data_IF_311595202819
#
_entry.id   IF_311595202819
#
_cell.length_a   1.000
_cell.length_b   1.000
_cell.length_c   1.000
_cell.angle_alpha   90.00
_cell.angle_beta   90.00
_cell.angle_gamma   90.00
#
_symmetry.space_group_name_H-M   'P 1'
#
loop_
_entity.id
_entity.type
_entity.pdbx_description
1 polymer ?
#
# COMPACT_ATOMS: atom_id res chain seq x y z
N UNK A 1 -51.28 27.16 -14.98
CA UNK A 1 -50.13 26.19 -15.44
C UNK A 1 -49.15 25.57 -13.93
N UNK A 2 -49.46 23.83 -14.02
CA UNK A 2 -48.86 23.59 -12.64
C UNK A 2 -47.51 23.05 -12.82
N UNK A 3 -46.66 23.17 -14.04
CA UNK A 3 -45.68 22.45 -14.91
C UNK A 3 -44.25 22.27 -14.21
N UNK A 4 -44.23 23.71 -13.60
CA UNK A 4 -42.47 24.08 -12.71
C UNK A 4 -42.53 23.87 -11.49
N UNK A 5 -43.24 22.90 -10.40
CA UNK A 5 -42.80 22.66 -9.09
C UNK A 5 -42.41 21.04 -9.39
N UNK A 6 -42.94 20.12 -10.32
CA UNK A 6 -42.13 18.95 -10.77
C UNK A 6 -40.90 18.76 -11.04
N UNK A 7 -40.55 20.14 -11.91
CA UNK A 7 -39.13 20.17 -12.70
C UNK A 7 -38.34 20.47 -11.63
N UNK A 8 -38.71 21.50 -10.80
CA UNK A 8 -37.24 21.82 -9.56
C UNK A 8 -37.35 20.82 -8.31
N UNK A 9 -38.39 20.21 -8.42
CA UNK A 9 -38.48 18.79 -7.23
C UNK A 9 -37.27 17.71 -8.18
N UNK A 10 -37.64 17.61 -9.27
CA UNK A 10 -36.69 16.40 -9.88
C UNK A 10 -35.17 17.02 -9.85
N UNK A 11 -35.00 18.62 -10.02
CA UNK A 11 -33.75 19.21 -10.17
C UNK A 11 -33.40 18.78 -9.01
N UNK A 12 -33.81 19.44 -7.44
CA UNK A 12 -33.21 19.20 -6.41
C UNK A 12 -33.27 17.94 -5.94
N UNK A 13 -33.69 16.51 -6.34
CA UNK A 13 -33.69 15.48 -5.90
C UNK A 13 -32.47 14.73 -6.64
N UNK A 14 -32.16 15.07 -8.43
CA UNK A 14 -30.89 15.06 -9.35
C UNK A 14 -29.27 15.75 -8.46
N UNK A 15 -29.75 16.92 -7.92
CA UNK A 15 -29.07 17.52 -7.09
C UNK A 15 -28.64 17.22 -6.06
N UNK A 16 -29.36 16.98 -4.98
CA UNK A 16 -29.22 15.95 -3.64
C UNK A 16 -29.01 14.41 -3.71
N UNK A 17 -28.68 13.65 -5.01
CA UNK A 17 -28.49 12.56 -4.83
C UNK A 17 -26.85 12.47 -4.74
N UNK A 18 -27.13 11.88 -3.41
CA UNK A 18 -25.45 11.31 -3.11
C UNK A 18 -25.12 10.36 -4.22
N UNK A 19 -23.93 10.39 -4.64
CA UNK A 19 -23.42 9.15 -5.36
C UNK A 19 -23.21 8.10 -4.56
N UNK A 20 -23.56 6.92 -5.28
CA UNK A 20 -23.44 5.39 -4.71
C UNK A 20 -22.23 5.03 -4.91
N UNK A 21 -21.09 4.99 -4.07
CA UNK A 21 -19.64 3.97 -4.90
C UNK A 21 -19.62 2.71 -4.06
N UNK A 22 -19.62 1.87 -4.53
CA UNK A 22 -19.05 0.58 -4.27
C UNK A 22 -17.63 0.19 -3.98
N UNK A 23 -17.33 -0.21 -3.23
CA UNK A 23 -15.79 -0.32 -2.63
C UNK A 23 -15.77 -2.32 -2.65
N UNK A 24 -14.49 -2.72 -3.67
CA UNK A 24 -14.23 -4.09 -3.01
C UNK A 24 -12.72 -4.27 -2.09
N UNK A 25 -13.33 -4.83 -1.11
CA UNK A 25 -11.86 -4.93 -0.44
C UNK A 25 -11.82 -4.18 1.04
N UNK A 26 -12.38 -4.50 2.24
CA UNK A 26 -12.19 -4.04 3.24
C UNK A 26 -10.77 -4.01 4.38
N UNK A 27 -9.71 -4.03 3.44
CA UNK A 27 -8.41 -3.63 3.89
C UNK A 27 -8.39 -2.23 3.78
N UNK A 28 -6.65 -2.06 4.49
CA UNK A 28 -6.75 -0.40 4.78
C UNK A 28 -6.56 0.55 3.81
N UNK A 29 -6.70 -0.12 2.41
CA UNK A 29 -6.62 0.69 0.97
C UNK A 29 -8.56 1.26 1.01
N UNK A 30 -9.01 -0.49 0.99
CA UNK A 30 -10.64 -0.05 1.23
C UNK A 30 -11.32 0.77 2.01
N UNK A 31 -10.81 0.46 3.34
CA UNK A 31 -11.49 1.58 4.60
C UNK A 31 -11.18 3.03 4.48
N UNK A 32 -9.88 3.09 4.13
CA UNK A 32 -9.31 4.72 3.76
C UNK A 32 -10.06 5.20 2.49
N UNK A 33 -10.08 4.87 1.65
CA UNK A 33 -10.97 4.95 0.93
C UNK A 33 -12.48 5.87 1.03
N UNK A 34 -12.84 4.82 1.49
CA UNK A 34 -14.35 4.79 2.22
C UNK A 34 -14.13 5.82 2.57
N UNK A 35 -13.95 5.82 3.71
CA UNK A 35 -13.23 7.45 4.67
C UNK A 35 -13.23 8.76 3.84
N UNK A 36 -12.41 8.58 2.99
CA UNK A 36 -12.28 10.03 2.19
C UNK A 36 -13.23 10.40 1.25
N UNK A 37 -14.34 9.06 0.95
CA UNK A 37 -15.32 9.29 -0.31
C UNK A 37 -16.55 9.87 1.04
N UNK A 38 -16.58 9.13 1.89
CA UNK A 38 -17.50 9.91 3.01
C UNK A 38 -17.81 11.00 3.09
N UNK A 39 -15.95 11.74 3.46
CA UNK A 39 -15.59 13.06 3.66
C UNK A 39 -16.30 14.20 2.71
N UNK A 40 -16.26 13.68 1.48
CA UNK A 40 -16.50 14.24 0.08
C UNK A 40 -18.20 14.03 -0.01
N UNK A 41 -18.85 13.28 0.75
CA UNK A 41 -20.43 13.37 0.90
C UNK A 41 -20.86 12.24 -0.01
N UNK A 42 -20.31 11.52 -0.53
CA UNK A 42 -20.60 9.94 -1.45
C UNK A 42 -21.61 8.95 -0.26
N UNK A 43 -22.08 8.10 -0.97
CA UNK A 43 -22.70 7.28 -0.17
C UNK A 43 -21.76 6.13 -0.30
N UNK A 44 -21.30 5.12 0.75
CA UNK A 44 -19.91 4.13 0.19
C UNK A 44 -20.44 2.84 0.69
N UNK A 45 -20.22 1.80 0.23
CA UNK A 45 -20.71 0.27 0.69
C UNK A 45 -19.38 -0.35 0.36
N UNK A 46 -18.92 -0.80 1.03
CA UNK A 46 -17.35 -1.60 1.07
C UNK A 46 -17.91 -3.16 1.47
N UNK A 47 -17.50 -4.13 0.03
CA UNK A 47 -17.66 -5.83 0.17
C UNK A 47 -16.58 -6.37 0.49
N UNK A 48 -16.58 -7.43 1.29
CA UNK A 48 -15.38 -8.09 1.60
C UNK A 48 -15.94 -9.66 1.47
N UNK A 49 -15.35 -10.70 1.13
CA UNK A 49 -15.74 -12.03 1.69
C UNK A 49 -15.38 -12.53 2.88
N UNK A 50 -14.45 -11.21 3.91
CA UNK A 50 -13.94 -11.56 5.31
C UNK A 50 -13.99 -10.57 6.08
N UNK A 51 -14.24 -10.62 7.34
CA UNK A 51 -14.25 -9.56 8.14
C UNK A 51 -13.10 -8.96 8.22
N UNK A 52 -12.82 -7.23 8.44
CA UNK A 52 -12.12 -6.62 8.18
C UNK A 52 -10.77 -7.05 9.46
N UNK A 53 -9.64 -6.98 9.08
CA UNK A 53 -8.84 -7.66 10.31
C UNK A 53 -8.76 -9.02 10.80
N UNK A 54 -9.24 -9.89 9.52
CA UNK A 54 -8.73 -11.25 9.36
C UNK A 54 -7.45 -11.51 8.58
N UNK A 55 -6.64 -12.62 8.58
CA UNK A 55 -4.92 -12.03 8.43
C UNK A 55 -4.91 -12.29 6.84
N UNK A 56 -5.19 -11.22 6.47
CA UNK A 56 -4.25 -10.65 5.31
C UNK A 56 -3.70 -9.73 5.40
N UNK A 57 -2.74 -9.19 4.23
CA UNK A 57 -1.65 -8.20 3.89
C UNK A 57 -2.35 -7.03 5.30
N UNK A 58 -2.96 -6.67 5.51
CA UNK A 58 -3.75 -5.34 6.42
C UNK A 58 -3.55 -5.57 8.09
N UNK A 59 -3.58 -6.96 7.98
CA UNK A 59 -3.58 -7.51 9.44
C UNK A 59 -2.18 -7.37 9.93
N UNK A 60 -1.41 -8.65 9.35
CA UNK A 60 0.08 -8.92 9.56
C UNK A 60 1.16 -7.89 8.46
N UNK A 61 1.27 -7.00 8.78
CA UNK A 61 2.46 -6.84 7.93
C UNK A 61 3.10 -5.54 8.39
N UNK A 62 4.78 -5.21 7.73
CA UNK A 62 5.67 -4.26 8.93
C UNK A 62 5.04 -3.28 9.78
N UNK A 63 4.13 -3.05 9.19
CA UNK A 63 3.75 -1.33 10.14
C UNK A 63 4.73 -0.47 9.61
N UNK A 64 5.46 -0.07 8.69
CA UNK A 64 6.43 0.83 8.29
C UNK A 64 5.30 1.56 7.46
N UNK A 65 4.98 3.16 7.77
CA UNK A 65 4.87 4.17 7.52
C UNK A 65 6.39 4.54 6.58
N UNK A 66 6.38 4.51 5.32
CA UNK A 66 7.57 4.95 4.59
C UNK A 66 7.50 5.56 3.29
N UNK A 67 7.13 7.05 3.48
CA UNK A 67 7.53 8.01 2.78
C UNK A 67 8.49 7.98 1.81
N UNK A 68 9.61 7.71 1.96
CA UNK A 68 10.93 7.49 1.46
C UNK A 68 11.05 6.14 0.95
N UNK A 69 10.49 5.41 0.73
CA UNK A 69 10.46 4.26 -0.19
C UNK A 69 10.24 4.50 -1.63
N UNK A 70 10.54 5.41 -2.25
CA UNK A 70 10.60 5.88 -3.28
C UNK A 70 11.58 4.89 -4.53
N UNK A 71 12.57 4.68 -3.97
CA UNK A 71 13.51 3.56 -4.54
C UNK A 71 13.46 2.27 -4.65
N UNK A 72 13.03 1.42 -5.95
CA UNK A 72 12.71 0.29 -5.84
C UNK A 72 13.85 -0.21 -6.50
N UNK A 73 13.57 -1.92 -6.64
CA UNK A 73 14.87 -3.08 -6.71
C UNK A 73 14.92 -2.88 -8.06
N UNK A 74 14.46 -1.92 -8.88
CA UNK A 74 15.16 -2.29 -10.67
C UNK A 74 16.21 -0.90 -11.14
N UNK A 75 17.11 -1.28 -9.98
CA UNK A 75 18.65 -0.36 -10.10
C UNK A 75 19.08 -1.65 -10.70
N UNK A 76 20.33 -0.53 -11.64
CA UNK A 76 21.56 -1.25 -12.58
C UNK A 76 22.44 -1.49 -11.71
N UNK A 77 22.59 -1.16 -10.53
CA UNK A 77 23.94 -2.17 -9.28
C UNK A 77 22.97 -3.52 -8.84
N UNK A 78 21.41 -3.36 -8.78
CA UNK A 78 21.51 -4.91 -8.39
C UNK A 78 21.58 -6.22 -9.51
N UNK A 79 21.19 -5.79 -10.37
CA UNK A 79 21.95 -6.72 -11.56
C UNK A 79 23.19 -7.43 -11.65
N UNK A 80 24.25 -6.00 -11.10
CA UNK A 80 25.77 -6.91 -10.22
C UNK A 80 25.50 -7.57 -9.17
N UNK A 81 25.11 -7.79 -8.76
CA UNK A 81 24.62 -8.92 -7.21
C UNK A 81 23.97 -9.83 -7.40
N UNK A 82 23.24 -9.62 -8.27
CA UNK A 82 22.51 -11.50 -8.48
C UNK A 82 23.62 -12.64 -8.85
N UNK A 83 24.77 -12.59 -9.27
CA UNK A 83 25.28 -14.02 -9.24
C UNK A 83 25.78 -14.48 -8.07
N UNK A 84 26.50 -13.32 -7.11
CA UNK A 84 27.05 -13.49 -5.79
C UNK A 84 26.06 -13.84 -4.84
N UNK A 85 24.47 -13.48 -5.33
CA UNK A 85 23.75 -13.53 -4.40
C UNK A 85 22.89 -14.99 -4.53
N UNK A 86 23.02 -15.76 -5.45
CA UNK A 86 22.66 -16.85 -6.21
C UNK A 86 23.54 -18.05 -5.82
N UNK A 87 24.69 -17.28 -5.18
CA UNK A 87 26.10 -18.59 -4.93
C UNK A 87 26.16 -18.47 -3.86
N UNK A 88 25.03 -17.72 -2.88
CA UNK A 88 24.97 -17.44 -1.48
C UNK A 88 24.20 -18.51 -1.04
N UNK A 89 24.66 -19.73 -0.05
CA UNK A 89 23.46 -20.49 0.75
C UNK A 89 22.71 -19.41 1.92
N UNK A 90 23.11 -18.62 2.26
CA UNK A 90 22.50 -17.40 3.09
C UNK A 90 22.03 -16.48 2.50
N UNK A 91 22.28 -16.04 0.91
CA UNK A 91 22.09 -15.08 0.22
C UNK A 91 20.39 -14.43 0.12
N UNK A 92 20.30 -13.64 0.06
CA UNK A 92 18.52 -13.00 0.18
C UNK A 92 18.03 -13.67 -1.45
N UNK A 93 18.85 -13.82 -2.45
CA UNK A 93 18.22 -14.64 -3.54
C UNK A 93 17.88 -16.22 -3.51
N UNK A 94 16.52 -16.72 -3.43
CA UNK A 94 16.65 -18.28 -3.27
C UNK A 94 15.95 -18.76 -4.73
N UNK A 95 16.28 -19.41 -5.65
CA UNK A 95 15.36 -19.78 -6.93
C UNK A 95 14.97 -21.22 -6.77
N UNK A 96 13.78 -21.17 -7.21
CA UNK A 96 12.90 -22.65 -7.04
C UNK A 96 13.25 -22.83 -8.92
N UNK A 97 14.02 -23.80 -9.18
CA UNK A 97 14.37 -23.82 -10.59
C UNK A 97 13.80 -24.35 -11.88
N UNK A 98 13.15 -25.25 -11.48
CA UNK A 98 11.36 -25.84 -12.02
C UNK A 98 11.09 -24.77 -12.39
N UNK A 99 10.40 -23.46 -11.74
CA UNK A 99 9.71 -22.48 -11.83
C UNK A 99 10.70 -21.60 -12.79
N UNK A 100 11.53 -21.14 -12.63
CA UNK A 100 12.94 -20.51 -13.51
C UNK A 100 12.01 -20.17 -14.59
N UNK A 101 11.88 -21.43 -15.54
CA UNK A 101 11.02 -20.79 -16.85
C UNK A 101 9.67 -20.28 -17.10
N UNK A 102 9.10 -20.03 -15.81
CA UNK A 102 7.72 -19.72 -15.82
C UNK A 102 8.09 -17.94 -15.44
N UNK A 103 8.88 -17.85 -15.13
CA UNK A 103 9.60 -16.44 -14.59
C UNK A 103 10.29 -15.32 -15.92
N UNK A 104 10.62 -16.45 -16.65
CA UNK A 104 11.76 -16.02 -17.71
C UNK A 104 10.96 -14.03 -18.59
N UNK A 105 9.44 -14.68 -18.77
CA UNK A 105 8.98 -13.32 -18.99
C UNK A 105 9.04 -12.34 -18.13
N UNK A 106 9.06 -12.52 -16.91
CA UNK A 106 9.07 -11.67 -16.09
C UNK A 106 10.77 -10.87 -15.33
N UNK A 107 11.43 -11.32 -16.13
CA UNK A 107 12.69 -11.22 -15.50
C UNK A 107 13.17 -10.86 -16.56
N UNK A 108 13.05 -11.10 -17.81
CA UNK A 108 13.40 -9.96 -19.10
C UNK A 108 12.90 -8.80 -18.98
N UNK A 109 11.83 -8.58 -18.69
CA UNK A 109 11.12 -7.18 -18.37
C UNK A 109 11.59 -6.38 -16.72
N UNK A 110 11.71 -7.27 -16.16
CA UNK A 110 12.81 -6.65 -14.72
C UNK A 110 14.34 -6.21 -15.56
N UNK A 111 14.82 -7.01 -16.19
CA UNK A 111 16.08 -6.14 -16.60
C UNK A 111 15.91 -4.96 -17.60
N UNK A 112 15.00 -5.44 -18.18
CA UNK A 112 14.51 -3.63 -19.14
C UNK A 112 14.80 -2.56 -18.28
N UNK A 113 14.20 -3.01 -17.16
CA UNK A 113 13.51 -1.82 -16.44
C UNK A 113 14.84 -0.99 -15.42
N UNK A 114 16.10 -1.99 -15.11
CA UNK A 114 17.15 -1.83 -14.20
C UNK A 114 18.26 -0.52 -15.19
N UNK A 115 17.89 0.26 -15.46
CA UNK A 115 18.48 1.29 -15.83
C UNK A 115 18.16 2.97 -15.28
N UNK A 116 19.31 3.62 -15.40
CA UNK A 116 18.87 4.80 -14.59
C UNK A 116 17.82 5.77 -14.76
N UNK A 117 17.45 5.73 -15.84
CA UNK A 117 16.56 6.28 -16.21
C UNK A 117 14.90 5.97 -16.06
N UNK A 118 15.17 4.94 -15.78
CA UNK A 118 13.77 3.98 -15.56
C UNK A 118 13.83 4.05 -14.17
N UNK A 119 14.65 3.69 -13.61
CA UNK A 119 14.86 3.85 -12.04
C UNK A 119 14.67 5.33 -11.51
N UNK A 120 14.71 6.43 -11.93
CA UNK A 120 14.75 7.83 -12.22
C UNK A 120 12.84 8.10 -12.16
N UNK A 121 13.04 7.72 -13.37
CA UNK A 121 11.25 8.17 -13.57
C UNK A 121 10.24 6.94 -12.20
N UNK A 122 10.36 5.71 -12.14
CA UNK A 122 9.85 5.11 -11.31
C UNK A 122 10.08 5.70 -10.11
N UNK A 123 10.97 6.25 -9.79
CA UNK A 123 11.38 6.67 -8.28
C UNK A 123 10.79 8.44 -8.15
N UNK A 124 10.35 9.15 -9.09
CA UNK A 124 9.86 10.22 -8.90
C UNK A 124 8.09 9.98 -9.13
N UNK A 125 7.87 9.54 -9.64
CA UNK A 125 6.65 8.98 -9.81
C UNK A 125 5.62 8.36 -8.32
N UNK A 126 6.85 7.61 -8.26
CA UNK A 126 6.42 6.74 -6.47
C UNK A 126 6.41 7.97 -5.37
N UNK A 127 7.46 8.78 -5.23
CA UNK A 127 7.66 9.97 -4.79
C UNK A 127 6.50 10.64 -4.52
N UNK A 128 5.74 11.20 -5.42
CA UNK A 128 4.76 11.85 -5.57
C UNK A 128 3.49 11.44 -4.77
N UNK A 129 3.70 9.81 -4.90
CA UNK A 129 2.58 8.85 -4.40
C UNK A 129 2.82 9.45 -2.88
N UNK A 130 4.10 8.67 -2.34
CA UNK A 130 4.08 8.40 -1.81
C UNK A 130 4.41 9.66 -0.15
N UNK A 131 4.55 11.24 -0.67
CA UNK A 131 4.70 12.41 -0.35
C UNK A 131 3.38 12.54 0.43
N UNK A 132 1.97 12.28 -0.18
CA UNK A 132 0.72 12.08 0.10
C UNK A 132 0.34 11.43 1.40
N UNK A 133 0.88 10.05 1.42
CA UNK A 133 0.41 9.13 2.18
C UNK A 133 0.63 9.81 4.07
N UNK A 134 1.92 10.29 4.51
CA UNK A 134 1.79 10.64 5.16
C UNK A 134 0.24 11.96 5.82
N UNK A 135 0.35 12.89 5.13
CA UNK A 135 -0.81 13.90 5.17
C UNK A 135 -1.92 13.07 5.22
N UNK A 136 -2.46 12.35 4.29
CA UNK A 136 -3.63 11.64 4.18
C UNK A 136 -3.75 10.32 5.52
N UNK A 137 -2.70 9.87 6.29
CA UNK A 137 -3.00 9.14 6.89
C UNK A 137 -3.08 10.45 8.66
N UNK A 138 -2.59 11.70 8.67
CA UNK A 138 -2.91 12.90 10.24
C UNK A 138 -4.48 12.61 9.91
N UNK A 139 -4.69 13.33 8.77
CA UNK A 139 -6.59 13.54 8.68
C UNK A 139 -7.44 12.21 9.34
N UNK A 140 -6.86 10.80 8.93
CA UNK A 140 -7.81 9.71 9.05
C UNK A 140 -7.19 9.96 10.45
N UNK A 141 -6.01 10.07 11.13
CA UNK A 141 -5.95 9.95 12.83
C UNK A 141 -6.47 10.74 13.42
N UNK A 142 -6.55 11.82 12.97
CA UNK A 142 -6.97 13.05 13.64
C UNK A 142 -8.29 12.59 14.55
N UNK A 143 -8.97 11.81 14.02
CA UNK A 143 -10.19 11.23 13.78
C UNK A 143 -10.66 10.24 14.95
N UNK A 144 -9.40 9.30 15.17
CA UNK A 144 -9.69 7.99 16.08
C UNK A 144 -8.75 8.46 17.49
N UNK A 145 -8.85 7.49 18.23
CA UNK A 145 -7.97 7.25 19.62
C UNK A 145 -6.61 6.11 18.79
N UNK A 146 -5.75 7.00 18.70
CA UNK A 146 -4.66 6.38 18.47
C UNK A 146 -3.34 6.08 19.88
N UNK A 147 -3.30 6.24 20.93
CA UNK A 147 -2.40 6.04 22.10
C UNK A 147 -2.39 4.32 21.84
N UNK A 148 -0.39 4.89 22.03
CA UNK A 148 0.53 3.58 22.09
C UNK A 148 0.49 2.64 20.66
N UNK A 149 -0.57 3.06 19.44
CA UNK A 149 -0.60 2.44 18.42
C UNK A 149 0.34 2.63 17.03
N UNK A 150 0.83 4.54 17.38
CA UNK A 150 2.18 4.79 16.43
C UNK A 150 3.18 5.22 17.01
N UNK A 151 3.80 4.86 16.05
CA UNK A 151 5.33 5.55 16.82
C UNK A 151 6.02 6.86 15.54
N UNK A 152 5.92 7.80 15.81
CA UNK A 152 6.89 9.01 15.12
C UNK A 152 8.01 8.94 15.73
N UNK A 153 9.30 7.86 15.82
CA UNK A 153 10.32 7.82 16.09
C UNK A 153 11.22 7.36 15.11
N UNK A 154 10.84 8.41 13.79
CA UNK A 154 11.91 7.88 11.98
C UNK A 154 11.71 6.14 12.50
N UNK A 155 12.70 5.34 11.40
CA UNK A 155 13.02 4.49 10.72
C UNK A 155 14.51 4.65 10.26
N UNK A 156 15.34 3.51 11.11
CA UNK A 156 16.66 3.26 11.15
C UNK A 156 17.03 2.30 9.72
N UNK A 157 17.38 2.48 8.76
CA UNK A 157 18.11 1.44 7.90
C UNK A 157 19.38 0.96 7.94
N UNK A 158 20.05 0.02 8.70
CA UNK A 158 21.29 -0.38 8.72
C UNK A 158 21.77 -1.47 7.53
N UNK A 159 23.34 -1.18 7.17
CA UNK A 159 23.69 -2.69 6.47
C UNK A 159 25.42 -2.78 7.17
N UNK A 160 25.27 -4.02 6.87
CA UNK A 160 26.44 -4.93 7.33
C UNK A 160 27.69 -5.28 5.68
N UNK A 161 27.61 -4.59 5.15
CA UNK A 161 28.60 -4.60 4.34
C UNK A 161 28.86 -3.28 3.98
N UNK A 162 30.40 -3.59 3.56
CA UNK A 162 31.50 -1.97 3.24
C UNK A 162 31.53 -1.64 2.00
N UNK A 163 30.86 -2.08 1.14
CA UNK A 163 30.77 -1.24 0.06
C UNK A 163 29.38 -0.21 -0.34
N UNK A 164 30.09 0.91 0.22
CA UNK A 164 28.88 1.94 -0.32
C UNK A 164 28.50 2.40 -1.29
N UNK A 165 29.22 1.87 -2.34
CA UNK A 165 29.00 2.27 -3.67
C UNK A 165 27.56 1.84 -4.20
N UNK A 166 26.73 0.70 -3.88
CA UNK A 166 25.11 0.08 -3.89
C UNK A 166 24.62 1.38 -2.77
N UNK A 167 24.52 2.01 -2.38
CA UNK A 167 23.80 2.73 -1.11
C UNK A 167 24.11 4.06 -2.16
N UNK A 168 25.23 4.75 -2.29
CA UNK A 168 25.20 6.05 -2.91
C UNK A 168 24.24 6.20 -3.92
N UNK A 169 24.10 5.76 -4.48
CA UNK A 169 22.87 5.53 -5.85
C UNK A 169 21.46 6.15 -5.24
N UNK A 170 20.99 5.05 -4.04
CA UNK A 170 19.98 5.14 -3.13
C UNK A 170 19.58 6.44 -2.48
N UNK A 171 20.85 6.89 -2.16
CA UNK A 171 20.88 7.86 -1.16
C UNK A 171 20.76 9.51 -2.15
N UNK A 172 21.76 9.31 -3.35
CA UNK A 172 21.55 10.20 -4.26
C UNK A 172 20.29 10.69 -4.59
N UNK A 173 19.82 9.46 -5.42
CA UNK A 173 18.36 9.68 -5.90
C UNK A 173 17.05 9.99 -4.90
N UNK A 174 17.19 9.62 -3.57
CA UNK A 174 16.32 10.34 -2.44
C UNK A 174 16.63 12.07 -2.27
N UNK A 175 17.87 12.34 -2.41
CA UNK A 175 18.27 13.39 -2.23
C UNK A 175 17.69 14.51 -3.40
N UNK A 176 17.69 14.01 -4.45
CA UNK A 176 17.96 14.74 -5.61
C UNK A 176 15.93 14.89 -5.96
N UNK A 177 15.17 14.08 -5.20
CA UNK A 177 14.11 14.28 -4.85
C UNK A 177 13.64 14.56 -3.77
N UNK A 178 14.62 15.27 -2.94
CA UNK A 178 14.65 15.89 -1.64
C UNK A 178 13.57 15.22 -0.25
N UNK A 179 13.56 13.98 -0.43
CA UNK A 179 13.81 12.96 0.25
C UNK A 179 14.05 13.44 1.86
N UNK A 180 13.86 13.40 2.65
CA UNK A 180 14.29 14.04 4.39
C UNK A 180 15.08 12.53 5.03
N UNK A 181 16.64 12.29 5.03
CA UNK A 181 17.10 11.78 4.96
C UNK A 181 18.54 12.03 5.70
N UNK A 182 19.05 11.50 6.52
CA UNK A 182 20.42 11.27 7.32
C UNK A 182 21.04 10.23 7.39
N UNK A 183 22.48 10.18 6.51
CA UNK A 183 23.56 9.23 6.55
C UNK A 183 23.82 9.00 8.10
N UNK A 184 24.28 7.64 8.89
CA UNK A 184 24.10 7.83 10.04
C UNK A 184 25.86 6.82 10.39
N UNK A 185 26.73 7.31 11.39
CA UNK A 185 27.94 6.26 11.59
C UNK A 185 27.32 5.32 12.34
N UNK A 186 28.09 3.96 12.56
CA UNK A 186 28.38 3.02 13.17
C UNK A 186 27.82 3.61 15.02
N UNK A 187 28.60 5.23 15.22
CA UNK A 187 28.63 5.14 16.71
C UNK A 187 27.04 6.37 16.58
N UNK A 188 26.88 6.55 15.65
CA UNK A 188 25.57 7.24 15.78
C UNK A 188 24.24 6.65 15.44
N UNK A 189 24.29 5.38 15.07
CA UNK A 189 23.62 3.99 15.23
C UNK A 189 23.38 3.47 16.34
N UNK A 190 24.43 3.29 17.51
CA UNK A 190 24.64 2.38 18.27
C UNK A 190 23.95 3.44 19.61
N UNK A 191 24.00 4.90 19.20
CA UNK A 191 23.43 6.21 19.99
C UNK A 191 21.82 6.31 20.15
N UNK A 192 21.43 5.48 18.74
CA UNK A 192 19.62 5.44 18.57
C UNK A 192 19.48 4.25 19.09
N UNK A 193 20.42 3.16 18.33
CA UNK A 193 19.78 1.41 19.06
C UNK A 193 20.79 0.73 19.30
N UNK A 194 21.13 1.20 20.89
CA UNK A 194 22.12 0.42 21.68
C UNK A 194 21.97 -0.96 22.14
N UNK A 195 21.09 -1.57 21.83
CA UNK A 195 20.51 -2.81 21.90
C UNK A 195 21.02 -3.74 20.37
N UNK A 196 21.35 -3.15 19.47
CA UNK A 196 21.39 -3.87 18.17
C UNK A 196 23.07 -4.19 18.54
N UNK A 197 23.61 -5.65 18.07
CA UNK A 197 25.13 -5.41 18.31
C UNK A 197 25.74 -5.06 16.92
N UNK A 198 27.06 -4.58 17.35
CA UNK A 198 27.59 -4.12 16.34
C UNK A 198 28.49 -4.41 15.10
N UNK A 199 26.94 -5.09 14.20
CA UNK A 199 27.70 -5.75 13.15
C UNK A 199 27.57 -5.23 11.78
N UNK A 200 27.05 -3.56 11.74
CA UNK A 200 26.73 -2.51 10.76
C UNK A 200 28.28 -2.11 10.63
N UNK A 201 28.00 -1.57 9.34
CA UNK A 201 28.94 -0.75 8.81
C UNK A 201 28.66 0.88 8.66
N UNK A 202 27.37 0.96 8.49
CA UNK A 202 26.65 2.81 8.55
C UNK A 202 25.30 2.34 8.30
N UNK A 203 24.56 3.59 7.85
CA UNK A 203 22.85 3.34 8.20
C UNK A 203 22.23 4.94 7.49
N UNK A 204 21.14 4.63 6.97
CA UNK A 204 20.40 5.87 6.95
C UNK A 204 18.81 6.14 7.77
N UNK A 205 18.65 7.06 8.35
CA UNK A 205 17.91 7.68 9.22
C UNK A 205 16.69 8.25 8.39
N UNK A 206 15.45 7.93 8.57
CA UNK A 206 14.68 8.72 8.14
C UNK A 206 13.47 9.22 9.43
N UNK A 207 13.77 10.42 9.74
CA UNK A 207 13.32 10.88 11.20
C UNK A 207 11.74 10.71 10.59
N UNK A 208 11.24 11.06 9.44
CA UNK A 208 9.68 11.17 9.32
C UNK A 208 8.82 9.98 9.24
N UNK A 209 9.65 8.75 9.36
CA UNK A 209 9.40 7.21 9.12
C UNK A 209 8.54 7.34 10.57
N UNK A 210 7.65 6.06 10.90
CA UNK A 210 6.66 6.16 11.68
C UNK A 210 6.49 4.54 11.77
N UNK A 211 6.31 4.32 12.49
CA UNK A 211 5.82 2.55 12.93
C UNK A 211 4.89 2.10 13.81
N UNK A 212 3.94 1.77 12.96
CA UNK A 212 2.46 1.01 13.66
C UNK A 212 2.62 -0.09 13.89
N UNK A 213 2.45 -0.17 15.99
CA UNK A 213 2.95 -1.62 16.63
C UNK A 213 1.38 -2.42 16.87
N UNK A 214 0.09 -2.55 16.12
CA UNK A 214 -0.44 -2.68 16.05
C UNK A 214 -1.46 -2.46 14.37
N UNK A 215 -0.78 -2.71 13.66
CA UNK A 215 -1.43 -2.51 12.33
C UNK A 215 -3.60 -3.07 12.27
N UNK A 216 -3.18 -4.48 12.68
CA UNK A 216 -4.87 -4.56 13.29
C UNK A 216 -6.05 -4.05 13.43
N UNK A 217 -5.25 -3.50 14.71
CA UNK A 217 -5.88 -2.02 15.70
C UNK A 217 -6.22 -1.09 15.21
N UNK A 218 -5.35 -0.40 14.25
CA UNK A 218 -5.33 0.55 13.63
C UNK A 218 -6.14 0.70 12.80
N UNK A 219 -6.28 -0.63 11.72
CA UNK A 219 -7.63 -1.11 10.81
C UNK A 219 -9.17 -0.89 11.29
N UNK A 220 -9.01 -1.40 12.30
CA UNK A 220 -10.38 -1.75 12.84
C UNK A 220 -11.07 -0.61 13.46
N UNK A 221 -10.23 0.25 14.11
CA UNK A 221 -10.62 1.48 14.84
C UNK A 221 -11.02 2.81 13.43
N UNK A 222 -10.47 3.08 12.36
CA UNK A 222 -10.53 2.97 11.36
C UNK A 222 -11.94 2.54 10.28
N UNK A 223 -12.16 1.67 10.49
CA UNK A 223 -13.43 0.47 10.19
C UNK A 223 -14.59 0.92 10.62
N UNK A 224 -14.38 0.90 12.31
CA UNK A 224 -15.33 1.60 13.45
C UNK A 224 -15.89 2.72 13.05
N UNK A 225 -14.70 3.70 12.65
CA UNK A 225 -15.32 5.12 12.21
C UNK A 225 -15.91 5.50 10.99
N UNK A 226 -15.36 4.57 10.29
CA UNK A 226 -15.95 4.21 8.50
C UNK A 226 -17.84 4.08 8.58
N UNK A 227 -18.19 2.88 9.87
CA UNK A 227 -19.18 2.57 10.08
C UNK A 227 -19.83 3.52 10.96
N UNK A 228 -19.53 4.32 11.92
CA UNK A 228 -20.13 5.53 12.47
C UNK A 228 -20.55 7.19 11.68
N UNK A 229 -19.95 6.74 10.04
CA UNK A 229 -20.04 8.17 9.91
C UNK A 229 -20.96 7.38 8.28
N UNK A 230 -21.81 6.48 8.47
CA UNK A 230 -23.32 5.87 8.18
C UNK A 230 -22.32 5.32 6.82
N UNK A 231 -21.27 4.09 6.55
CA UNK A 231 -20.60 3.45 5.90
C UNK A 231 -21.39 2.40 5.88
N UNK A 232 -21.25 1.15 5.06
CA UNK A 232 -21.79 0.26 4.89
C UNK A 232 -21.27 -0.96 4.90
N UNK A 233 -21.10 -2.20 5.21
CA UNK A 233 -19.70 -3.36 5.24
C UNK A 233 -21.17 -4.45 5.04
N UNK A 234 -20.72 -4.96 3.85
CA UNK A 234 -21.85 -6.17 3.33
C UNK A 234 -20.43 -7.26 3.10
N UNK A 235 -20.31 -8.42 4.37
CA UNK A 235 -19.52 -9.75 4.03
C UNK A 235 -20.05 -10.48 2.85
N UNK A 236 -19.35 -10.07 2.04
CA UNK A 236 -19.76 -10.36 0.54
C UNK A 236 -18.44 -11.13 -0.29
N UNK A 237 -18.66 -12.84 -1.29
CA UNK A 237 -17.42 -12.33 -2.13
C UNK A 237 -17.73 -12.30 -3.24
N UNK A 238 -17.19 -10.67 -3.67
CA UNK A 238 -17.60 -10.66 -4.94
C UNK A 238 -16.77 -11.49 -5.96
N UNK A 239 -17.84 -12.20 -7.26
CA UNK A 239 -16.98 -13.14 -8.21
C UNK A 239 -16.54 -12.14 -8.83
N UNK A 240 -17.45 -11.36 -9.69
CA UNK A 240 -17.30 -10.51 -10.84
C UNK A 240 -17.74 -9.02 -11.32
N UNK A 241 -17.35 -8.59 -12.10
CA UNK A 241 -17.24 -6.77 -12.06
C UNK A 241 -18.32 -7.12 -13.20
N UNK A 242 -19.58 -6.13 -13.69
CA UNK A 242 -19.62 -6.03 -15.27
C UNK A 242 -20.46 -4.45 -15.02
N UNK A 243 -20.91 -4.48 -16.60
CA UNK A 243 -22.09 -2.94 -16.56
C UNK A 243 -22.83 -3.58 -16.91
N UNK A 244 -24.28 -2.23 -16.52
CA UNK A 244 -25.64 -2.61 -16.79
C UNK A 244 -25.66 -0.92 -16.83
N UNK A 245 -26.06 -1.07 -18.45
CA UNK A 245 -25.64 0.29 -19.42
C UNK A 245 -24.31 0.74 -18.90
N UNK A 246 -24.36 2.04 -18.57
CA UNK A 246 -23.56 2.66 -18.32
C UNK A 246 -22.27 2.74 -16.69
N UNK A 247 -23.20 1.80 -15.95
CA UNK A 247 -22.86 1.86 -14.59
C UNK A 247 -22.14 0.51 -13.82
N UNK A 248 -21.27 0.36 -13.50
CA UNK A 248 -20.69 -0.36 -12.72
C UNK A 248 -21.55 -1.73 -12.13
N UNK A 249 -21.70 -2.74 -12.15
CA UNK A 249 -22.19 -3.73 -10.97
C UNK A 249 -21.50 -5.18 -10.34
N UNK A 250 -21.65 -4.92 -9.27
CA UNK A 250 -20.72 -6.11 -8.41
C UNK A 250 -22.09 -7.35 -8.29
N UNK A 251 -21.09 -8.47 -8.90
CA UNK A 251 -21.99 -10.05 -9.18
C UNK A 251 -21.10 -10.68 -7.70
N UNK A 252 -21.88 -10.69 -6.76
CA UNK A 252 -22.09 -11.82 -5.68
C UNK A 252 -22.58 -13.18 -6.35
N UNK A 253 -22.58 -14.55 -5.18
CA UNK A 253 -23.52 -15.83 -5.63
C UNK A 253 -24.97 -15.21 -5.71
N UNK A 254 -25.52 -14.65 -4.88
CA UNK A 254 -27.01 -14.37 -4.55
C UNK A 254 -27.55 -13.10 -5.29
N UNK A 255 -26.50 -11.94 -5.16
CA UNK A 255 -27.39 -10.70 -5.56
C UNK A 255 -25.80 -10.39 -6.18
N UNK A 256 -26.75 -9.15 -6.97
CA UNK A 256 -26.03 -7.93 -7.95
C UNK A 256 -26.66 -6.83 -7.28
N UNK A 257 -25.50 -5.74 -7.05
CA UNK A 257 -25.42 -4.48 -6.67
C UNK A 257 -25.51 -2.94 -7.83
N UNK A 258 -25.35 -2.41 -8.13
CA UNK A 258 -25.20 -1.58 -8.98
C UNK A 258 -25.22 -0.32 -8.45
N UNK A 259 -23.71 0.85 -8.73
CA UNK A 259 -23.40 1.75 -8.25
C UNK A 259 -23.01 2.56 -9.00
N UNK A 260 -22.91 3.92 -8.81
CA UNK A 260 -22.36 5.02 -9.88
C UNK A 260 -20.91 4.89 -10.06
N UNK A 261 -20.10 4.40 -8.91
CA UNK A 261 -18.48 4.05 -9.43
C UNK A 261 -18.25 3.10 -8.58
N UNK A 262 -16.94 2.30 -9.37
CA UNK A 262 -16.44 1.42 -8.43
C UNK A 262 -15.52 1.37 -7.98
N UNK A 263 -14.56 1.45 -6.77
CA UNK A 263 -13.20 0.84 -6.21
C UNK A 263 -13.03 -0.59 -6.09
N UNK A 264 -12.07 -0.73 -6.70
CA UNK A 264 -11.02 -2.17 -6.64
C UNK A 264 -10.17 -2.07 -5.71
N UNK A 265 -10.12 -2.49 -4.40
CA UNK A 265 -9.21 -2.13 -3.20
C UNK A 265 -9.22 -3.45 -2.61
N UNK A 266 -9.06 -4.70 -3.46
CA UNK A 266 -8.86 -6.01 -3.29
C UNK A 266 -6.87 -6.00 -2.97
N UNK A 267 -6.26 -5.69 -3.22
CA UNK A 267 -4.61 -5.97 -3.01
C UNK A 267 -4.23 -6.75 -3.91
N UNK A 268 -3.51 -7.72 -3.49
CA UNK A 268 -3.37 -8.84 -4.72
C UNK A 268 -4.36 -10.05 -5.03
N UNK A 269 -5.38 -9.40 -5.17
CA UNK A 269 -6.48 -10.08 -5.59
C UNK A 269 -7.15 -9.59 -7.03
N UNK A 270 -7.19 -7.94 -6.81
CA UNK A 270 -7.30 -7.11 -7.29
C UNK A 270 -7.43 -7.31 -9.23
N UNK A 271 -5.95 -7.97 -9.43
CA UNK A 271 -6.00 -8.69 -10.85
C UNK A 271 -7.37 -9.40 -11.75
N UNK A 272 -7.70 -10.08 -10.22
CA UNK A 272 -8.56 -11.42 -10.89
C UNK A 272 -10.02 -10.18 -11.53
N UNK A 273 -10.32 -9.95 -11.31
CA UNK A 273 -11.46 -8.65 -11.35
C UNK A 273 -11.24 -7.75 -12.49
N UNK A 274 -9.95 -7.12 -12.65
CA UNK A 274 -9.47 -5.97 -13.82
C UNK A 274 -9.70 -7.02 -15.14
N UNK A 275 -9.26 -8.42 -15.08
CA UNK A 275 -9.05 -9.19 -16.26
C UNK A 275 -10.32 -9.46 -17.00
N UNK A 276 -11.39 -9.68 -15.79
CA UNK A 276 -12.65 -9.28 -16.53
C UNK A 276 -13.15 -8.11 -17.21
N UNK A 277 -12.26 -7.44 -17.07
CA UNK A 277 -12.97 -5.97 -17.71
C UNK A 277 -11.78 -5.12 -18.52
N UNK A 278 -10.99 -6.39 -18.96
CA UNK A 278 -10.02 -6.42 -20.12
C UNK A 278 -8.92 -5.27 -19.62
N UNK A 279 -8.88 -4.91 -18.42
CA UNK A 279 -8.17 -3.78 -17.92
C UNK A 279 -6.31 -5.17 -17.73
N UNK A 280 -5.50 -5.14 -18.29
CA UNK A 280 -4.38 -5.71 -17.85
C UNK A 280 -3.19 -5.02 -16.80
N UNK A 281 -3.69 -5.02 -15.38
CA UNK A 281 -2.61 -4.61 -14.01
C UNK A 281 -1.90 -5.80 -14.42
N UNK A 282 -0.32 -5.37 -14.35
CA UNK A 282 0.80 -5.63 -14.04
C UNK A 282 0.97 -6.25 -12.86
N UNK A 283 -0.17 -7.12 -11.75
CA UNK A 283 0.02 -7.04 -10.59
C UNK A 283 0.29 -9.06 -10.57
N UNK A 284 1.35 -8.85 -9.74
CA UNK A 284 1.20 -10.36 -8.68
C UNK A 284 1.52 -10.07 -7.47
N UNK A 285 1.47 -11.71 -6.80
CA UNK A 285 1.20 -11.92 -5.80
C UNK A 285 3.08 -12.07 -5.22
N UNK A 286 2.97 -11.53 -4.30
CA UNK A 286 4.51 -11.70 -3.11
C UNK A 286 4.04 -12.28 -1.72
N UNK A 287 4.48 -13.32 -1.09
CA UNK A 287 4.24 -13.60 -0.25
C UNK A 287 5.35 -13.18 0.74
N UNK A 288 4.73 -12.47 1.72
CA UNK A 288 5.71 -11.37 3.09
C UNK A 288 5.44 -12.89 4.10
N UNK A 289 6.64 -13.30 4.85
CA UNK A 289 7.31 -13.89 6.06
C UNK A 289 7.62 -13.15 7.14
N UNK A 290 6.91 -13.39 8.53
CA UNK A 290 7.32 -12.79 9.75
C UNK A 290 7.07 -14.06 10.78
N UNK A 291 8.15 -13.21 12.06
CA UNK A 291 8.09 -14.32 13.33
C UNK A 291 7.67 -13.12 14.44
N UNK A 292 7.34 -13.54 15.14
CA UNK A 292 6.80 -13.16 16.49
C UNK A 292 7.88 -13.45 17.45
N UNK A 293 8.59 -12.35 18.30
CA UNK A 293 9.04 -13.07 19.64
C UNK A 293 7.80 -12.26 20.81
N UNK A 294 7.35 -13.01 21.69
CA UNK A 294 7.18 -12.89 22.68
C UNK A 294 8.57 -11.88 24.09
N UNK A 295 7.98 -10.79 24.48
CA UNK A 295 8.78 -10.92 25.90
C UNK A 295 9.93 -10.14 25.28
N UNK A 296 9.81 -9.26 24.07
CA UNK A 296 11.37 -8.70 23.66
C UNK A 296 10.33 -6.94 24.15
N UNK A 297 11.33 -6.48 25.00
CA UNK A 297 10.69 -4.80 25.18
C UNK A 297 11.92 -4.46 24.81
#
# INVERSE_FOLDING_TARGET
MPLEKNSLRNYIEIVNKKLKIGIIGAGIQGISNGLFLQKKGFDVTIFDKDEPGSPVASYGNAGHFSPYACVLMNRPDVLADVPAMLLSSTGPLALKWNYVPKMIPWFLQFIRNCTTNRMMHTAKNMHQILDLALPAYDELFDEIDLEGLVEKKGILYIWNDQNLKSRELEIRVRNELGVDQQVVTPKEIHDLEPNIKPFYHGGVYYQYGRHARNPKKILLKLFDLFLKKGGKFLKMNVQDINFDEDKPAIKTETQRFIFDKLVIACGAFSKRLTDNLDEKIPLDTERGYHVHFKGCD
#
